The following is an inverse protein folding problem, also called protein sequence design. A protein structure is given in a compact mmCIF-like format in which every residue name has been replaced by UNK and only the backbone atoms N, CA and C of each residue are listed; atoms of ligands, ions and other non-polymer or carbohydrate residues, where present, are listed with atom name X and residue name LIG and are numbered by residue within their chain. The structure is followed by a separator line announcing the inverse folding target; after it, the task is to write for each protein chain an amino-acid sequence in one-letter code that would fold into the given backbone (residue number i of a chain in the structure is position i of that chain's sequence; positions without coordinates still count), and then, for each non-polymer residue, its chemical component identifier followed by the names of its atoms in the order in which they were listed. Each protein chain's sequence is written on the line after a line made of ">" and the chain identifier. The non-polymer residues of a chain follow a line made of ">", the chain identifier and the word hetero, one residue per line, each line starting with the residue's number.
data_IF_429950796155
#
_entry.id   IF_429950796155
#
_cell.length_a   1.000
_cell.length_b   1.000
_cell.length_c   1.000
_cell.angle_alpha   90.00
_cell.angle_beta   90.00
_cell.angle_gamma   90.00
#
_symmetry.space_group_name_H-M   'P 1'
#
loop_
_entity.id
_entity.type
_entity.pdbx_description
1 polymer ?
#
# COMPACT_ATOMS: atom_id res chain seq x y z
N UNK A 1 -7.29 19.25 -9.91
CA UNK A 1 -6.38 18.57 -9.05
C UNK A 1 -6.78 17.94 -8.49
N UNK A 2 -7.45 18.55 -7.10
CA UNK A 2 -7.25 18.04 -5.54
C UNK A 2 -8.84 17.47 -5.55
N UNK A 3 -9.82 17.85 -6.36
CA UNK A 3 -11.00 17.28 -6.62
C UNK A 3 -11.29 15.56 -7.62
N UNK A 4 -10.02 15.69 -8.88
CA UNK A 4 -10.00 13.99 -8.90
C UNK A 4 -9.09 13.22 -7.90
N UNK A 5 -8.30 13.77 -7.45
CA UNK A 5 -7.17 12.76 -6.29
C UNK A 5 -8.48 12.26 -5.24
N UNK A 6 -9.20 13.24 -4.62
CA UNK A 6 -10.45 13.18 -3.81
C UNK A 6 -11.62 12.01 -4.10
N UNK A 7 -11.81 11.83 -5.14
CA UNK A 7 -13.39 11.26 -5.99
C UNK A 7 -12.74 10.28 -6.56
N UNK A 8 -11.03 9.96 -7.33
CA UNK A 8 -11.03 8.94 -8.50
C UNK A 8 -11.95 9.04 -10.10
N UNK A 9 -12.80 10.05 -9.79
CA UNK A 9 -14.06 9.96 -10.93
C UNK A 9 -14.32 11.31 -11.54
N UNK A 10 -13.78 11.18 -13.16
CA UNK A 10 -13.80 12.30 -14.11
C UNK A 10 -15.26 13.14 -13.56
N UNK A 11 -16.69 12.69 -13.39
CA UNK A 11 -17.22 13.13 -13.73
C UNK A 11 -17.41 14.41 -12.78
N UNK A 12 -17.21 13.75 -11.21
CA UNK A 12 -17.33 14.09 -9.87
C UNK A 12 -16.53 15.16 -9.35
N UNK A 13 -15.11 14.90 -10.43
CA UNK A 13 -14.22 15.68 -10.10
C UNK A 13 -14.41 17.18 -10.99
N UNK A 14 -15.16 16.63 -11.78
CA UNK A 14 -15.37 17.84 -13.33
C UNK A 14 -16.59 18.94 -12.67
N UNK A 15 -17.47 18.62 -12.20
CA UNK A 15 -18.42 19.05 -11.24
C UNK A 15 -17.84 20.13 -10.07
N UNK A 16 -17.24 19.61 -9.07
CA UNK A 16 -16.44 20.31 -8.16
C UNK A 16 -15.38 21.16 -8.75
N UNK A 17 -15.03 21.03 -9.54
CA UNK A 17 -13.51 21.99 -10.69
C UNK A 17 -14.65 22.61 -11.02
N UNK A 18 -15.84 23.10 -11.37
CA UNK A 18 -16.64 23.62 -12.42
C UNK A 18 -16.32 23.60 -13.30
N UNK A 19 -15.76 22.93 -14.28
CA UNK A 19 -15.47 22.46 -15.69
C UNK A 19 -16.29 21.48 -16.16
N UNK A 20 -15.67 21.46 -17.90
CA UNK A 20 -16.77 20.48 -18.30
C UNK A 20 -15.77 19.12 -18.24
N UNK A 21 -16.45 18.25 -18.71
CA UNK A 21 -15.59 16.81 -18.56
C UNK A 21 -14.97 16.56 -19.95
N UNK A 22 -15.09 17.09 -20.56
CA UNK A 22 -13.79 17.61 -21.82
C UNK A 22 -12.83 18.11 -21.53
N UNK A 23 -12.60 19.26 -21.08
CA UNK A 23 -11.67 20.06 -20.60
C UNK A 23 -11.08 18.91 -19.63
N UNK A 24 -11.40 18.22 -18.13
CA UNK A 24 -11.14 17.39 -17.37
C UNK A 24 -10.20 16.15 -17.93
N UNK A 25 -10.72 15.55 -18.87
CA UNK A 25 -10.05 14.75 -20.46
C UNK A 25 -9.09 14.98 -21.02
N UNK A 26 -9.22 16.37 -21.14
CA UNK A 26 -7.59 16.85 -21.54
C UNK A 26 -6.49 17.01 -20.36
N UNK A 27 -7.22 17.53 -19.22
CA UNK A 27 -6.01 17.97 -18.34
C UNK A 27 -5.73 16.04 -18.07
N UNK A 28 -6.24 14.97 -18.22
CA UNK A 28 -5.54 13.84 -17.74
C UNK A 28 -5.12 13.32 -19.03
N UNK A 29 -5.18 13.90 -20.01
CA UNK A 29 -3.73 13.21 -21.15
C UNK A 29 -2.58 14.06 -21.02
N UNK A 30 -2.74 15.43 -20.59
CA UNK A 30 -1.56 16.38 -20.07
C UNK A 30 -0.70 15.43 -19.23
N UNK A 31 0.83 15.57 -19.72
CA UNK A 31 2.21 14.80 -19.26
C UNK A 31 2.43 15.29 -17.93
N UNK A 32 2.04 16.78 -17.96
CA UNK A 32 2.48 17.94 -16.72
C UNK A 32 1.69 16.97 -15.61
N UNK A 33 0.10 17.19 -15.83
CA UNK A 33 -0.33 16.69 -15.03
C UNK A 33 -0.61 15.31 -14.62
N UNK A 34 -0.51 13.95 -15.24
CA UNK A 34 -0.16 12.89 -14.85
C UNK A 34 0.77 13.31 -14.18
N UNK A 35 1.79 13.31 -14.47
CA UNK A 35 2.86 13.37 -13.56
C UNK A 35 2.60 14.24 -11.98
N UNK A 36 2.12 15.27 -11.83
CA UNK A 36 1.92 15.69 -10.61
C UNK A 36 0.87 14.91 -10.13
N UNK A 37 -0.25 14.15 -10.63
CA UNK A 37 -1.07 13.17 -9.93
C UNK A 37 -0.86 12.49 -9.64
N UNK A 38 0.39 11.66 -10.31
CA UNK A 38 1.28 10.41 -9.83
C UNK A 38 2.08 10.75 -8.86
N UNK A 39 2.61 12.18 -8.17
CA UNK A 39 3.78 12.10 -7.15
C UNK A 39 2.54 12.85 -5.87
N UNK A 40 1.38 13.14 -6.25
CA UNK A 40 0.14 13.66 -5.17
C UNK A 40 0.14 12.51 -4.60
N UNK A 41 -0.86 11.44 -5.43
CA UNK A 41 -1.29 10.55 -4.98
C UNK A 41 -0.57 9.11 -4.51
N UNK A 42 1.01 9.34 -4.86
CA UNK A 42 2.13 8.39 -3.76
C UNK A 42 2.32 9.18 -2.92
N UNK A 43 2.27 10.27 -2.13
CA UNK A 43 1.92 11.07 -0.99
C UNK A 43 1.19 10.87 -0.27
N UNK A 44 -0.17 10.75 -0.81
CA UNK A 44 -1.27 9.90 -0.06
C UNK A 44 -1.36 8.85 0.18
N UNK A 45 -0.89 7.95 -0.41
CA UNK A 45 -0.55 6.26 -0.59
C UNK A 45 0.59 6.21 0.85
N UNK A 46 1.96 7.05 0.81
CA UNK A 46 2.81 6.82 1.55
C UNK A 46 1.37 6.97 3.50
N UNK A 47 1.08 7.93 3.66
CA UNK A 47 0.80 8.20 4.91
C UNK A 47 -0.56 7.25 5.03
N UNK A 48 -1.31 6.65 4.10
CA UNK A 48 -2.14 5.70 4.51
C UNK A 48 -1.82 4.24 4.68
N UNK A 49 -0.28 3.73 3.67
CA UNK A 49 0.52 3.12 4.02
C UNK A 49 1.27 2.86 5.80
N UNK A 50 1.62 4.20 5.55
CA UNK A 50 2.38 4.01 7.57
C UNK A 50 0.53 3.82 8.49
N UNK A 51 -0.41 4.47 8.02
CA UNK A 51 -1.17 4.15 9.27
C UNK A 51 -1.69 2.34 8.84
N UNK A 52 -1.35 1.94 7.97
CA UNK A 52 -1.62 0.20 7.77
C UNK A 52 -0.19 -0.21 8.54
N UNK A 53 0.66 -0.05 8.34
CA UNK A 53 1.84 -0.21 9.26
C UNK A 53 1.97 -0.27 10.50
N UNK A 54 1.10 0.62 10.97
CA UNK A 54 1.15 0.80 12.42
C UNK A 54 -0.46 0.42 12.61
N UNK A 55 -1.33 -0.03 12.06
CA UNK A 55 -2.28 -1.11 12.60
C UNK A 55 -2.45 -2.12 12.88
N UNK A 56 -0.77 -3.08 11.29
CA UNK A 56 -0.63 -4.37 11.67
C UNK A 56 0.09 -4.36 12.28
N UNK A 57 0.86 -3.84 13.46
CA UNK A 57 1.85 -4.03 14.59
C UNK A 57 0.59 -4.32 15.34
N UNK A 58 -0.30 -3.49 15.80
CA UNK A 58 -1.53 -3.40 16.88
C UNK A 58 -2.25 -4.85 16.52
N UNK A 59 -2.59 -5.19 15.13
CA UNK A 59 -2.86 -6.27 15.09
C UNK A 59 -2.07 -7.66 15.76
N UNK A 60 -1.03 -7.58 15.42
CA UNK A 60 0.34 -8.38 15.44
C UNK A 60 -0.24 -8.89 17.02
N UNK A 61 -0.17 -7.41 18.18
CA UNK A 61 -0.06 -7.76 19.33
C UNK A 61 -1.40 -8.31 19.99
N UNK A 62 -2.09 -7.75 19.20
CA UNK A 62 -3.92 -8.86 19.47
C UNK A 62 -4.01 -10.28 19.42
N UNK A 63 -3.40 -10.30 18.39
CA UNK A 63 -2.71 -12.00 17.68
C UNK A 63 -2.29 -12.68 18.80
N UNK A 64 -0.94 -11.92 19.29
CA UNK A 64 -0.48 -12.27 20.72
C UNK A 64 -0.50 -12.52 21.74
N UNK A 65 -1.50 -11.63 22.13
CA UNK A 65 -2.54 -11.55 23.65
C UNK A 65 -3.38 -12.76 23.47
N UNK A 66 -4.36 -13.12 22.60
CA UNK A 66 -4.99 -13.49 22.69
C UNK A 66 -4.61 -15.40 22.28
N UNK A 67 -3.06 -15.42 22.12
CA UNK A 67 -2.90 -16.86 21.64
C UNK A 67 -2.36 -17.49 22.99
N UNK A 68 -1.65 -16.30 23.72
CA UNK A 68 -0.80 -16.48 25.57
C UNK A 68 -2.05 -16.54 26.74
N UNK A 69 -3.49 -15.67 26.12
CA UNK A 69 -5.03 -15.91 27.27
C UNK A 69 -5.08 -17.41 27.03
N UNK A 70 -4.76 -17.99 28.38
CA UNK A 70 -4.90 -19.41 29.06
C UNK A 70 -6.84 -19.19 29.49
N UNK A 71 -7.62 -18.05 29.31
CA UNK A 71 -8.78 -18.25 29.34
C UNK A 71 -9.80 -18.44 27.83
N UNK A 72 -9.52 -18.17 27.05
CA UNK A 72 -9.64 -18.34 25.98
C UNK A 72 -9.19 -19.74 25.50
N UNK A 73 -10.58 -20.16 24.44
CA UNK A 73 -10.48 -21.35 24.24
C UNK A 73 -9.44 -21.46 23.45
N UNK A 74 -8.81 -23.12 23.67
CA UNK A 74 -7.87 -23.67 22.96
C UNK A 74 -7.69 -23.59 21.36
N UNK A 75 -8.91 -23.29 20.89
CA UNK A 75 -8.99 -23.35 19.41
C UNK A 75 -8.42 -22.04 19.06
N UNK A 76 -8.94 -21.23 19.37
CA UNK A 76 -8.97 -19.16 19.29
C UNK A 76 -7.88 -18.84 19.36
N UNK A 77 -6.71 -19.63 20.31
CA UNK A 77 -4.98 -19.62 20.97
C UNK A 77 -4.24 -20.02 19.58
N UNK A 78 -4.95 -21.34 18.92
CA UNK A 78 -3.98 -21.71 18.24
C UNK A 78 -4.03 -21.16 16.30
N UNK A 79 -5.23 -20.77 16.63
CA UNK A 79 -6.01 -19.76 15.53
C UNK A 79 -4.88 -18.56 15.19
N UNK A 80 -4.69 -17.80 16.59
CA UNK A 80 -3.85 -16.93 16.71
C UNK A 80 -2.14 -17.05 16.66
N UNK A 81 -1.91 -17.91 17.04
CA UNK A 81 -0.66 -18.58 16.85
C UNK A 81 -0.53 -19.11 15.19
N UNK A 82 -1.55 -19.94 14.69
CA UNK A 82 -0.71 -19.81 13.07
C UNK A 82 -0.72 -18.68 12.02
N UNK A 83 -1.86 -17.40 12.39
CA UNK A 83 -1.99 -16.15 11.98
C UNK A 83 -0.56 -15.65 11.79
N UNK A 84 -0.57 -15.61 12.99
CA UNK A 84 1.66 -14.74 13.34
C UNK A 84 2.49 -15.72 12.35
N UNK A 85 2.26 -17.30 12.46
CA UNK A 85 3.43 -17.65 11.61
C UNK A 85 3.25 -17.66 10.43
N UNK A 86 2.02 -17.82 9.74
CA UNK A 86 1.76 -17.82 8.47
C UNK A 86 2.46 -16.51 7.78
N UNK A 87 1.88 -14.94 8.49
CA UNK A 87 2.51 -13.67 8.58
C UNK A 87 3.88 -13.45 8.03
N UNK A 88 4.41 -14.26 9.13
CA UNK A 88 5.95 -14.13 9.53
C UNK A 88 6.36 -15.19 8.54
N UNK A 89 5.98 -16.02 8.02
CA UNK A 89 7.05 -16.80 6.91
C UNK A 89 6.73 -15.90 5.39
N UNK A 90 5.28 -15.45 5.37
CA UNK A 90 5.08 -14.01 4.33
C UNK A 90 5.74 -12.95 4.22
N UNK A 91 6.31 -12.97 5.17
CA UNK A 91 7.23 -11.32 5.61
C UNK A 91 8.44 -12.08 5.03
N UNK A 92 9.35 -13.03 5.44
CA UNK A 92 10.47 -13.43 5.07
C UNK A 92 10.32 -14.01 3.34
N UNK A 93 9.37 -14.60 2.82
CA UNK A 93 9.23 -14.93 1.26
C UNK A 93 9.47 -12.82 0.78
N UNK A 94 8.87 -12.56 1.12
CA UNK A 94 8.62 -11.06 0.46
C UNK A 94 10.52 -10.25 0.43
N UNK A 95 10.57 -10.20 1.94
CA UNK A 95 12.30 -9.74 2.08
C UNK A 95 13.35 -10.66 0.97
N UNK A 96 13.12 -11.87 0.89
CA UNK A 96 14.27 -12.62 -0.05
C UNK A 96 14.03 -12.23 -1.32
N UNK A 97 12.71 -12.24 -1.82
CA UNK A 97 12.32 -11.49 -3.05
C UNK A 97 13.06 -10.18 -3.45
N UNK A 98 12.93 -9.32 -2.69
CA UNK A 98 13.09 -8.07 -2.61
C UNK A 98 14.98 -7.80 -2.90
N UNK A 99 15.03 -8.66 -1.76
CA UNK A 99 16.79 -9.08 -1.71
C UNK A 99 17.30 -9.51 -3.82
N UNK A 100 16.57 -10.49 -3.71
CA UNK A 100 17.41 -11.16 -4.79
C UNK A 100 16.84 -10.25 -6.43
N UNK A 101 15.95 -9.44 -6.23
CA UNK A 101 15.34 -8.55 -6.96
C UNK A 101 17.16 -7.45 -7.14
N UNK A 102 17.33 -6.42 -5.73
CA UNK A 102 18.26 -5.68 -6.19
C UNK A 102 19.54 -6.17 -6.00
N UNK A 103 20.03 -7.22 -6.13
CA UNK A 103 21.42 -7.92 -6.25
C UNK A 103 21.15 -8.14 -8.11
N UNK A 104 19.84 -8.70 -8.39
CA UNK A 104 19.84 -8.75 -10.18
C UNK A 104 20.06 -7.21 -10.38
N UNK A 105 19.26 -6.20 -10.16
CA UNK A 105 19.57 -5.07 -10.52
C UNK A 105 20.88 -4.82 -10.18
N UNK A 106 21.68 -4.70 -9.50
CA UNK A 106 22.96 -4.49 -9.23
C UNK A 106 24.05 -5.16 -10.44
N UNK A 107 23.75 -6.91 -11.02
CA UNK A 107 24.50 -7.37 -11.95
C UNK A 107 24.16 -6.78 -13.23
N UNK A 108 23.09 -6.43 -13.61
CA UNK A 108 22.13 -5.59 -14.65
C UNK A 108 23.12 -4.67 -15.09
N UNK A 109 23.52 -3.75 -13.95
CA UNK A 109 24.08 -2.11 -13.70
C UNK A 109 25.88 -2.70 -14.12
N UNK A 110 26.11 -3.54 -13.35
CA UNK A 110 27.90 -3.68 -13.49
C UNK A 110 28.11 -3.96 -15.17
N UNK A 111 27.02 -5.44 -15.57
CA UNK A 111 27.26 -5.95 -17.09
C UNK A 111 26.85 -4.69 -18.39
N UNK A 112 26.52 -3.41 -17.85
CA UNK A 112 25.93 -2.49 -19.03
C UNK A 112 27.38 -1.36 -19.02
N UNK A 113 28.22 -0.97 -18.10
CA UNK A 113 29.12 -0.64 -18.16
C UNK A 113 30.81 -1.31 -19.17
#
# INVERSE_FOLDING_TARGET
>A
MANYLMTGNVKKASELSEITRKTAYNYLNDATFKRIYRERRSEQLKESTTLLQNASVEAVNVLREIMLDKTVSPYARQQSAQSILNMAYKAVEMVEVVEQLEILEAKILDEGD
#
